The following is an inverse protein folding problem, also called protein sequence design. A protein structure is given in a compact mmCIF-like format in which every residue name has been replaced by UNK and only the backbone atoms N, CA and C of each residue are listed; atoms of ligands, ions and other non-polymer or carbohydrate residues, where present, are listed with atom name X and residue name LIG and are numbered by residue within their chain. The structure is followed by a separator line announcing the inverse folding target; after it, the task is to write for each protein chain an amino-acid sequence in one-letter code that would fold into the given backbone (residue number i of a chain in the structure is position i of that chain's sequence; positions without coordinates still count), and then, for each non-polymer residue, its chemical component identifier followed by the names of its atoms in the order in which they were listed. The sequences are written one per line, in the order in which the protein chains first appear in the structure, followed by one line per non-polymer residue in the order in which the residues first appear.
data_IF_887773704332
#
_entry.id   IF_887773704332
#
_cell.length_a   1.000
_cell.length_b   1.000
_cell.length_c   1.000
_cell.angle_alpha   90.00
_cell.angle_beta   90.00
_cell.angle_gamma   90.00
#
_symmetry.space_group_name_H-M   'P 1'
#
loop_
_entity.id
_entity.type
_entity.pdbx_description
1 polymer ?
#
# COMPACT_ATOMS: atom_id res chain seq x y z
N UNK A 1 -28.50 1.54 -5.98
CA UNK A 1 -28.19 1.71 -7.12
C UNK A 1 -26.86 2.42 -6.80
N UNK A 2 -27.06 4.09 -6.27
CA UNK A 2 -26.38 4.99 -5.52
C UNK A 2 -24.89 4.50 -4.85
N UNK A 3 -25.17 3.67 -3.98
CA UNK A 3 -24.57 2.82 -3.17
C UNK A 3 -23.37 2.29 -3.83
N UNK A 4 -23.95 1.53 -5.09
CA UNK A 4 -22.83 0.43 -5.86
C UNK A 4 -22.33 1.51 -6.75
N UNK A 5 -22.75 2.98 -7.20
CA UNK A 5 -22.06 3.40 -8.24
C UNK A 5 -20.91 3.98 -7.17
N UNK A 6 -21.41 4.54 -6.08
CA UNK A 6 -20.02 5.03 -5.18
C UNK A 6 -19.12 3.83 -4.89
N UNK A 7 -19.08 2.62 -4.67
CA UNK A 7 -18.08 1.79 -4.68
C UNK A 7 -17.70 1.27 -5.67
N UNK A 8 -18.16 1.91 -6.94
CA UNK A 8 -17.45 1.32 -7.81
C UNK A 8 -16.18 2.69 -8.62
N UNK A 9 -16.92 3.82 -8.06
CA UNK A 9 -15.88 5.03 -7.99
C UNK A 9 -14.93 5.07 -7.09
N UNK A 10 -14.97 4.43 -6.11
CA UNK A 10 -14.02 4.04 -5.24
C UNK A 10 -12.68 3.13 -5.49
N UNK A 11 -13.44 2.18 -6.03
CA UNK A 11 -12.62 1.33 -6.93
C UNK A 11 -11.91 2.04 -7.67
N UNK A 12 -12.10 2.00 -8.69
CA UNK A 12 -12.06 3.06 -9.78
C UNK A 12 -10.39 3.78 -9.43
N UNK A 13 -10.85 4.99 -8.49
CA UNK A 13 -9.83 6.12 -7.92
C UNK A 13 -8.77 5.07 -6.81
N UNK A 14 -9.39 4.07 -6.22
CA UNK A 14 -8.30 2.93 -5.75
C UNK A 14 -6.88 2.26 -6.54
N UNK A 15 -7.93 2.14 -7.99
CA UNK A 15 -6.90 1.58 -9.25
C UNK A 15 -6.51 2.18 -9.86
N UNK A 16 -6.72 3.31 -10.46
CA UNK A 16 -5.99 4.76 -10.43
C UNK A 16 -5.15 4.78 -9.82
N UNK A 17 -4.84 5.13 -8.66
CA UNK A 17 -3.84 5.80 -7.74
C UNK A 17 -2.53 4.41 -7.72
N UNK A 18 -2.89 3.11 -7.86
CA UNK A 18 -1.98 1.89 -7.53
C UNK A 18 -0.94 2.44 -9.27
N UNK A 19 -2.44 2.77 -10.29
CA UNK A 19 -1.26 2.20 -11.25
C UNK A 19 -0.24 3.72 -11.53
N UNK A 20 -0.68 4.76 -10.74
CA UNK A 20 0.35 6.19 -10.83
C UNK A 20 1.24 5.85 -10.06
N UNK A 21 1.02 5.22 -8.63
CA UNK A 21 2.25 5.00 -8.14
C UNK A 21 3.38 3.57 -8.55
N UNK A 22 2.97 2.50 -9.52
CA UNK A 22 3.72 1.64 -10.30
C UNK A 22 4.13 2.55 -11.49
N UNK A 23 3.71 3.54 -12.02
CA UNK A 23 4.24 4.34 -13.38
C UNK A 23 5.59 4.64 -12.62
N UNK A 24 5.45 5.87 -11.42
CA UNK A 24 6.30 6.43 -10.35
C UNK A 24 7.37 5.52 -10.40
N UNK A 25 7.11 4.56 -9.64
CA UNK A 25 8.69 3.57 -9.31
C UNK A 25 9.41 3.25 -10.61
N UNK A 26 8.07 2.93 -11.54
CA UNK A 26 9.06 2.16 -12.76
C UNK A 26 9.98 3.26 -13.37
N UNK A 27 9.43 4.41 -13.85
CA UNK A 27 10.39 5.99 -14.09
C UNK A 27 11.49 5.85 -13.30
N UNK A 28 11.35 5.71 -11.98
CA UNK A 28 12.77 5.96 -11.38
C UNK A 28 13.21 4.76 -10.64
N UNK A 29 13.56 4.16 -11.33
CA UNK A 29 14.16 2.51 -11.16
C UNK A 29 15.60 2.90 -11.18
N UNK A 30 15.87 3.52 -12.13
CA UNK A 30 17.38 3.83 -12.19
C UNK A 30 18.42 5.02 -11.27
N UNK A 31 17.53 5.64 -10.61
CA UNK A 31 17.36 6.75 -10.12
C UNK A 31 18.64 6.46 -8.89
N UNK A 32 19.59 6.98 -8.75
CA UNK A 32 20.65 6.63 -7.44
C UNK A 32 20.13 6.78 -6.20
N UNK A 33 20.20 6.21 -5.81
CA UNK A 33 19.43 6.26 -4.11
C UNK A 33 17.79 6.21 -4.32
N UNK A 34 17.18 6.23 -5.41
CA UNK A 34 15.50 5.89 -5.55
C UNK A 34 15.28 4.69 -4.17
N UNK A 35 13.74 4.95 -3.73
CA UNK A 35 13.08 4.66 -2.73
C UNK A 35 11.50 4.09 -3.64
N UNK A 36 11.50 2.89 -3.40
CA UNK A 36 9.90 2.51 -4.01
C UNK A 36 9.29 2.49 -3.03
N UNK A 37 7.86 3.34 -3.86
CA UNK A 37 6.78 3.46 -2.50
C UNK A 37 5.61 2.17 -3.06
N UNK A 38 4.78 1.34 -2.16
CA UNK A 38 4.16 0.72 -2.09
C UNK A 38 2.95 0.58 -1.63
N UNK A 39 2.05 0.25 -2.40
CA UNK A 39 0.33 1.26 -2.23
C UNK A 39 -0.53 -0.42 -1.68
N UNK A 40 -0.93 -0.25 -0.29
CA UNK A 40 -1.71 -1.49 0.11
C UNK A 40 -3.46 -0.50 -0.02
N UNK A 41 -4.26 -1.56 -0.40
CA UNK A 41 -5.32 -1.37 -0.24
C UNK A 41 -6.09 -1.75 1.03
N UNK A 42 -6.54 -1.69 1.97
CA UNK A 42 -7.02 -2.40 3.15
C UNK A 42 -8.77 -1.54 2.54
N UNK A 43 -9.70 -2.80 3.27
CA UNK A 43 -10.81 -2.48 3.16
C UNK A 43 -10.98 -1.75 4.63
N UNK A 44 -11.88 -0.43 3.88
CA UNK A 44 -12.64 0.56 4.73
C UNK A 44 -13.52 -0.63 5.85
N UNK A 45 -13.00 -1.10 7.20
CA UNK A 45 -13.62 -1.80 8.31
C UNK A 45 -12.35 -2.94 8.18
N UNK A 46 -11.68 -3.07 8.60
CA UNK A 46 -10.64 -3.74 8.74
C UNK A 46 -9.83 -2.93 9.59
N UNK A 47 -9.80 -2.28 10.93
CA UNK A 47 -9.62 -1.63 11.57
C UNK A 47 -10.18 -2.75 13.41
N UNK A 48 -9.51 -3.96 13.03
CA UNK A 48 -9.11 -5.20 13.65
C UNK A 48 -9.08 -6.37 13.35
N UNK A 49 -8.07 -6.47 13.08
CA UNK A 49 -7.32 -7.88 13.30
C UNK A 49 -5.96 -7.53 13.30
N UNK A 50 -5.20 -7.44 14.53
CA UNK A 50 -3.63 -7.90 14.34
C UNK A 50 -2.45 -6.82 14.03
N UNK A 51 -2.13 -6.50 15.31
CA UNK A 51 -0.42 -5.45 15.22
C UNK A 51 0.06 -6.56 14.45
N UNK A 52 0.91 -6.04 13.75
CA UNK A 52 2.25 -7.21 13.38
C UNK A 52 3.22 -6.78 14.61
N UNK A 53 3.25 -7.15 15.93
CA UNK A 53 4.56 -7.52 16.49
C UNK A 53 5.48 -7.92 15.98
N UNK A 54 6.49 -7.60 15.45
CA UNK A 54 8.13 -7.72 15.13
C UNK A 54 8.69 -6.93 15.70
N UNK A 55 8.89 -6.81 16.81
CA UNK A 55 9.92 -6.57 17.59
C UNK A 55 11.09 -7.68 17.67
N UNK A 56 12.12 -6.91 16.88
CA UNK A 56 13.33 -7.51 16.31
C UNK A 56 14.25 -7.02 17.72
N UNK A 57 14.08 -7.63 18.80
CA UNK A 57 15.10 -7.64 19.99
C UNK A 57 16.42 -9.33 19.38
N UNK A 58 17.35 -8.88 18.23
CA UNK A 58 18.40 -9.21 18.34
C UNK A 58 19.57 -8.49 18.92
N UNK A 59 19.72 -8.96 20.17
CA UNK A 59 21.02 -8.83 21.35
C UNK A 59 22.07 -10.16 21.55
N UNK A 60 22.57 -10.72 21.44
CA UNK A 60 23.91 -11.04 21.90
C UNK A 60 23.47 -12.44 22.12
N UNK A 61 24.17 -14.00 21.59
CA UNK A 61 25.51 -14.07 21.75
C UNK A 61 26.53 -13.28 22.74
N UNK A 62 26.54 -13.79 24.02
CA UNK A 62 27.67 -14.68 24.64
C UNK A 62 26.99 -15.41 26.05
#
# INVERSE_FOLDING_TARGET
MLKGLRAAETAMNIQLTKTNVLANNLANVDTAGFKQVLTQVTEKGAAGAGSPTRSFAARGII
#
